data_IF_280628470381
#
_entry.id   IF_280628470381
#
_cell.length_a   1.000
_cell.length_b   1.000
_cell.length_c   1.000
_cell.angle_alpha   90.00
_cell.angle_beta   90.00
_cell.angle_gamma   90.00
#
_symmetry.space_group_name_H-M   'P 1'
#
loop_
_entity.id
_entity.type
_entity.pdbx_description
1 polymer ?
#
# COMPACT_ATOMS: atom_id res chain seq x y z
N UNK A 1 4.12 -0.29 -17.31
CA UNK A 1 2.73 -0.14 -15.38
C UNK A 1 2.90 -1.23 -15.01
N UNK A 2 2.96 -1.37 -13.49
CA UNK A 2 3.27 -2.55 -12.71
C UNK A 2 1.51 -2.88 -12.52
N UNK A 3 1.50 -4.09 -12.77
CA UNK A 3 0.00 -4.64 -12.94
C UNK A 3 -0.39 -4.75 -11.38
N UNK A 4 0.44 -4.91 -10.58
CA UNK A 4 0.28 -4.63 -9.23
C UNK A 4 0.67 -3.57 -8.40
N UNK A 5 -0.60 -3.03 -7.24
CA UNK A 5 0.19 -2.58 -6.58
C UNK A 5 0.65 -3.19 -4.74
N UNK A 6 1.32 -1.95 -3.93
CA UNK A 6 1.75 -2.39 -2.55
C UNK A 6 1.50 -2.01 -1.96
N UNK A 7 0.33 -2.30 -0.99
CA UNK A 7 -0.72 -1.38 0.41
C UNK A 7 0.15 -1.43 1.25
N UNK A 8 0.44 -0.36 2.53
CA UNK A 8 1.40 -0.53 3.32
C UNK A 8 0.33 0.07 4.54
N UNK A 9 -0.58 -0.64 5.36
CA UNK A 9 -1.40 -0.54 6.25
C UNK A 9 -0.63 -0.53 7.73
N UNK A 10 -1.17 0.91 8.68
CA UNK A 10 -0.58 0.74 9.72
C UNK A 10 -2.07 0.69 10.39
N UNK A 11 -2.07 -0.40 11.61
CA UNK A 11 -3.57 -0.80 12.15
C UNK A 11 -5.17 -0.81 11.45
N UNK A 12 -4.90 -1.60 10.43
CA UNK A 12 -6.23 -1.29 9.39
C UNK A 12 -6.06 -0.69 8.69
N UNK A 13 -5.76 1.03 8.80
CA UNK A 13 -5.39 2.15 7.53
C UNK A 13 -4.33 2.13 6.94
N UNK A 14 -4.96 2.17 5.77
CA UNK A 14 -3.90 2.64 4.61
C UNK A 14 -2.99 3.11 4.91
N UNK A 15 -1.94 3.70 4.44
CA UNK A 15 -0.64 4.75 5.04
C UNK A 15 -0.13 4.70 3.45
N UNK A 16 0.12 3.92 2.92
CA UNK A 16 1.00 3.85 1.97
C UNK A 16 0.96 2.91 0.58
N UNK A 17 1.29 3.51 -0.78
CA UNK A 17 0.41 2.58 -2.05
C UNK A 17 1.95 2.82 -2.62
N UNK A 18 2.79 1.46 -3.47
CA UNK A 18 3.91 1.83 -3.81
C UNK A 18 3.68 0.46 -5.24
N UNK A 19 4.12 1.07 -6.75
CA UNK A 19 4.46 0.26 -7.70
C UNK A 19 5.63 -0.76 -7.45
N UNK A 20 6.56 -0.19 -6.65
CA UNK A 20 7.73 -1.11 -6.38
C UNK A 20 7.79 -1.98 -5.17
N UNK A 21 8.30 -3.44 -4.96
CA UNK A 21 8.40 -3.73 -3.61
C UNK A 21 9.01 -3.47 -3.10
N UNK A 22 10.83 -3.51 -3.57
CA UNK A 22 11.58 -2.96 -2.07
C UNK A 22 12.02 -2.20 -1.72
N UNK A 23 10.89 -0.76 -2.40
CA UNK A 23 10.70 0.18 -1.45
C UNK A 23 9.49 0.16 -0.77
N UNK A 24 8.76 -0.45 -1.35
CA UNK A 24 7.31 -0.72 0.11
C UNK A 24 7.82 -1.52 1.21
N UNK A 25 8.42 -2.23 0.92
CA UNK A 25 9.57 -3.41 2.49
C UNK A 25 10.19 -2.33 3.14
N UNK A 26 11.03 -1.58 2.56
CA UNK A 26 11.88 -0.39 3.25
C UNK A 26 10.67 0.40 3.99
N UNK A 27 9.98 1.27 3.42
CA UNK A 27 9.08 1.65 4.32
C UNK A 27 8.31 1.36 5.44
N UNK A 28 8.14 -0.16 5.20
CA UNK A 28 7.28 -1.13 6.36
C UNK A 28 8.22 -1.44 7.13
N UNK A 29 9.39 -1.49 7.17
CA UNK A 29 10.34 -2.13 8.20
C UNK A 29 10.84 -0.66 8.83
N UNK A 30 10.80 0.58 7.79
CA UNK A 30 11.07 1.99 8.52
C UNK A 30 9.87 2.31 9.76
N UNK A 31 8.68 2.01 9.15
CA UNK A 31 6.99 2.08 10.08
C UNK A 31 7.31 1.06 11.67
N UNK A 32 7.95 -0.35 11.03
CA UNK A 32 7.76 -1.12 12.16
C UNK A 32 8.70 -0.23 13.27
N UNK A 33 10.02 0.03 12.84
CA UNK A 33 11.09 0.78 14.15
C UNK A 33 10.18 1.99 14.84
N UNK A 34 9.66 2.44 13.77
CA UNK A 34 9.02 3.76 14.50
C UNK A 34 8.00 3.42 15.62
N UNK A 35 7.35 2.05 14.97
CA UNK A 35 5.86 2.00 15.88
C UNK A 35 5.61 0.44 16.21
N UNK A 36 6.50 0.47 17.15
CA UNK A 36 6.90 -0.97 17.92
C UNK A 36 5.73 -1.74 18.42
N UNK A 37 5.09 -0.72 18.15
CA UNK A 37 2.93 -1.73 19.16
C UNK A 37 2.19 -1.41 18.32
N UNK A 38 2.90 -1.07 16.86
CA UNK A 38 1.28 -1.01 15.58
C UNK A 38 1.30 -1.90 14.39
N UNK A 39 0.29 -2.76 14.29
CA UNK A 39 0.45 -3.94 12.86
C UNK A 39 0.68 -3.53 12.01
N UNK A 40 1.86 -3.68 11.31
CA UNK A 40 2.48 -3.20 9.85
C UNK A 40 2.35 -4.11 9.39
N UNK A 41 1.05 -4.09 8.39
CA UNK A 41 1.29 -5.22 7.10
C UNK A 41 1.15 -4.44 5.81
N UNK A 42 1.83 -5.35 4.72
CA UNK A 42 2.47 -4.78 3.60
C UNK A 42 1.34 -6.29 2.49
N UNK A 43 0.63 -5.33 2.24
CA UNK A 43 -0.43 -6.28 1.54
C UNK A 43 -0.74 -5.79 -0.22
N UNK A 44 -0.50 -7.06 -1.19
CA UNK A 44 -0.07 -6.84 -2.78
C UNK A 44 -1.71 -6.95 -3.06
N UNK A 45 -1.67 -6.01 -3.93
CA UNK A 45 -3.49 -6.40 -4.91
C UNK A 45 -3.24 -5.74 -6.15
N UNK A 46 -3.78 -6.61 -7.12
CA UNK A 46 -3.59 -6.21 -8.59
C UNK A 46 -4.63 -4.94 -8.70
N UNK A 47 -4.10 -4.11 -10.33
CA UNK A 47 -5.29 -3.05 -10.52
C UNK A 47 -6.49 -4.03 -10.59
N UNK A 48 -6.34 -4.77 -11.40
CA UNK A 48 -7.76 -5.71 -11.89
C UNK A 48 -9.00 -5.61 -10.99
N UNK A 49 -8.23 -5.76 -9.77
CA UNK A 49 -9.42 -5.91 -8.10
C UNK A 49 -9.50 -4.90 -7.32
N UNK A 50 -8.67 -3.84 -7.66
CA UNK A 50 -8.41 -2.78 -7.01
C UNK A 50 -10.13 -1.90 -6.97
N UNK A 51 -10.26 -2.26 -7.90
CA UNK A 51 -12.32 -0.95 -8.10
C UNK A 51 -12.94 -1.92 -7.33
N UNK A 52 -12.67 -3.11 -6.71
CA UNK A 52 -13.50 -3.82 -5.47
C UNK A 52 -13.20 -2.91 -3.83
N UNK A 53 -12.46 -2.79 -4.08
CA UNK A 53 -11.88 -2.19 -2.63
C UNK A 53 -11.33 -0.24 -2.70
N UNK A 54 -12.61 0.20 -2.18
CA UNK A 54 -12.69 1.52 -2.57
C UNK A 54 -11.42 2.74 -1.70
N UNK A 55 -11.22 2.07 -0.82
CA UNK A 55 -10.26 3.09 0.03
C UNK A 55 -8.86 2.85 -1.04
N UNK A 56 -8.36 1.17 -1.18
CA UNK A 56 -7.45 1.20 -1.85
C UNK A 56 -7.59 2.12 -3.09
N UNK A 57 -8.38 1.83 -3.94
CA UNK A 57 -8.56 2.09 -5.09
C UNK A 57 -8.55 4.08 -4.87
N UNK A 58 -8.79 4.37 -4.70
CA UNK A 58 -9.08 6.08 -4.10
C UNK A 58 -7.87 6.27 -4.01
N UNK A 59 -7.04 5.16 -3.15
CA UNK A 59 -5.50 6.01 -2.65
C UNK A 59 -4.38 5.72 -4.16
N UNK A 60 -4.84 4.86 -4.41
CA UNK A 60 -4.09 4.63 -6.00
C UNK A 60 -4.20 5.09 -6.89
N UNK A 61 -5.18 5.68 -7.19
CA UNK A 61 -5.94 7.27 -8.07
C UNK A 61 -5.56 8.24 -7.63
N UNK A 62 -5.40 8.90 -6.53
CA UNK A 62 -4.66 10.15 -5.99
C UNK A 62 -3.74 10.25 -6.34
N UNK A 63 -2.80 9.03 -5.84
CA UNK A 63 -1.50 9.35 -6.12
C UNK A 63 -0.93 8.99 -7.98
N UNK A 64 -1.34 8.42 -9.05
CA UNK A 64 -2.01 8.59 -10.10
C UNK A 64 -1.54 7.52 -10.54
N UNK A 65 -1.57 6.26 -10.66
CA UNK A 65 -1.03 4.89 -10.63
C UNK A 65 -2.56 4.25 -11.32
N UNK A 66 -3.36 4.67 -11.39
CA UNK A 66 -5.09 4.24 -12.00
C UNK A 66 -5.33 5.46 -12.61
N UNK A 67 -5.93 5.51 -13.54
CA UNK A 67 -6.60 6.57 -14.50
C UNK A 67 -7.94 6.02 -14.64
#
# INVERSE_FOLDING_TARGET
>A
MSERLWFLSLNDEIVGVFDDYDIAVEEKDFLQEENHKDDVVLRKKFLRKLEKYTDEYDMARERGYIK
#
